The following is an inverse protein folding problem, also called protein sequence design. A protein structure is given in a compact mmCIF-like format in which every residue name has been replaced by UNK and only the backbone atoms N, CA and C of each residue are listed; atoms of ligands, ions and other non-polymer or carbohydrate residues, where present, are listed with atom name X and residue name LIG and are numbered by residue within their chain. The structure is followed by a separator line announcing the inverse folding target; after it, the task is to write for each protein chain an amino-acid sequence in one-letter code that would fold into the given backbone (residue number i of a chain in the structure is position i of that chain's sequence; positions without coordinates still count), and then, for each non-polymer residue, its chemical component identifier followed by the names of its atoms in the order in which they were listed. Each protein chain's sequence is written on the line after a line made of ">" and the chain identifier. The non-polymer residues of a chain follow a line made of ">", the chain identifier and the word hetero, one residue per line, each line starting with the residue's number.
data_IF_626844300119
#
_entry.id   IF_626844300119
#
_cell.length_a   1.000
_cell.length_b   1.000
_cell.length_c   1.000
_cell.angle_alpha   90.00
_cell.angle_beta   90.00
_cell.angle_gamma   90.00
#
_symmetry.space_group_name_H-M   'P 1'
#
loop_
_entity.id
_entity.type
_entity.pdbx_description
1 polymer ?
#
# COMPACT_ATOMS: atom_id res chain seq x y z
N UNK A 1 -19.00 6.29 -6.74
CA UNK A 1 -18.07 5.95 -7.85
C UNK A 1 -17.07 6.34 -8.12
N UNK A 2 -15.75 5.85 -7.61
CA UNK A 2 -14.55 6.79 -7.80
C UNK A 2 -14.44 6.78 -9.14
N UNK A 3 -13.86 7.52 -9.73
CA UNK A 3 -13.58 7.62 -11.35
C UNK A 3 -12.04 7.10 -12.17
N UNK A 4 -12.56 6.68 -13.02
CA UNK A 4 -11.60 5.52 -13.68
C UNK A 4 -9.56 6.10 -13.67
N UNK A 5 -9.58 7.65 -13.45
CA UNK A 5 -8.36 8.23 -12.95
C UNK A 5 -7.96 7.30 -11.55
N UNK A 6 -8.84 7.12 -10.73
CA UNK A 6 -8.28 7.15 -9.42
C UNK A 6 -8.10 5.54 -9.11
N UNK A 7 -8.40 4.65 -10.48
CA UNK A 7 -7.97 2.97 -10.11
C UNK A 7 -6.66 2.90 -9.96
N UNK A 8 -5.99 3.70 -11.28
CA UNK A 8 -4.61 3.57 -11.40
C UNK A 8 -4.08 4.16 -10.76
N UNK A 9 -4.01 5.19 -9.94
CA UNK A 9 -3.68 5.53 -8.55
C UNK A 9 -3.24 4.47 -7.66
N UNK A 10 -4.11 3.82 -7.38
CA UNK A 10 -3.92 3.13 -6.16
C UNK A 10 -2.97 1.19 -6.77
N UNK A 11 -3.35 1.09 -7.94
CA UNK A 11 -2.62 0.35 -8.52
C UNK A 11 -0.81 0.55 -8.59
N UNK A 12 -0.88 1.84 -8.82
CA UNK A 12 0.65 2.62 -9.19
C UNK A 12 0.99 2.60 -7.52
N UNK A 13 0.73 2.81 -6.54
CA UNK A 13 0.38 3.01 -4.86
C UNK A 13 0.87 1.39 -4.60
N UNK A 14 0.15 0.62 -5.08
CA UNK A 14 1.08 -0.83 -4.22
C UNK A 14 2.40 -1.53 -5.29
N UNK A 15 2.38 -0.67 -6.48
CA UNK A 15 3.31 -1.11 -6.81
C UNK A 15 4.76 -0.42 -6.99
N UNK A 16 4.87 0.61 -6.13
CA UNK A 16 5.69 1.44 -5.29
C UNK A 16 5.68 2.09 -4.13
N UNK A 17 5.22 0.70 -3.20
CA UNK A 17 5.48 1.20 -2.32
C UNK A 17 4.90 2.30 -0.89
N UNK A 18 3.76 2.80 -1.89
CA UNK A 18 2.68 3.74 -1.28
C UNK A 18 1.82 3.70 0.10
N UNK A 19 2.47 2.61 0.66
CA UNK A 19 1.85 1.90 1.84
C UNK A 19 1.88 2.96 3.49
N UNK A 20 2.83 3.20 3.39
CA UNK A 20 2.96 4.01 4.97
C UNK A 20 2.40 5.17 4.83
N UNK A 21 1.79 5.74 3.61
CA UNK A 21 0.68 7.29 3.58
C UNK A 21 -0.39 7.43 2.80
N UNK A 22 -0.96 6.52 1.85
CA UNK A 22 -1.83 6.79 1.27
C UNK A 22 -3.09 5.73 1.76
N UNK A 23 -2.97 4.76 2.55
CA UNK A 23 -4.41 4.70 3.52
C UNK A 23 -4.52 4.92 4.15
N UNK A 24 -3.97 6.39 4.44
CA UNK A 24 -4.58 7.26 5.71
C UNK A 24 -5.75 8.38 5.03
N UNK A 25 -5.45 9.01 3.45
CA UNK A 25 -6.24 9.48 2.62
C UNK A 25 -7.17 9.05 1.90
N UNK A 26 -8.02 8.56 1.34
CA UNK A 26 -8.59 8.34 0.38
C UNK A 26 -10.33 8.45 0.98
N UNK A 27 -11.26 9.46 0.87
CA UNK A 27 -12.33 9.97 1.21
C UNK A 27 -13.57 9.61 -0.04
N UNK A 28 -14.32 8.23 0.11
CA UNK A 28 -15.36 8.53 -0.78
C UNK A 28 -16.09 8.74 -0.13
N UNK A 29 -17.45 9.01 -0.67
CA UNK A 29 -19.29 9.52 -0.12
C UNK A 29 -19.36 8.85 1.32
N UNK A 30 -19.27 9.36 2.41
CA UNK A 30 -20.04 9.21 3.42
C UNK A 30 -19.19 8.05 4.61
N UNK A 31 -17.92 7.84 4.39
CA UNK A 31 -17.33 6.69 5.04
C UNK A 31 -16.31 6.68 5.14
N UNK A 32 -15.33 6.08 6.18
CA UNK A 32 -13.91 5.07 6.73
C UNK A 32 -14.53 3.89 5.82
N UNK A 33 -13.24 3.50 5.02
CA UNK A 33 -13.62 2.55 4.08
C UNK A 33 -12.32 1.90 4.67
N UNK A 34 -12.03 0.12 5.32
CA UNK A 34 -11.22 -0.56 6.25
C UNK A 34 -9.95 -1.17 5.04
N UNK A 35 -8.68 -1.35 5.25
CA UNK A 35 -7.94 -0.93 4.42
C UNK A 35 -7.84 -2.94 4.05
N UNK A 36 -8.74 -3.47 4.44
CA UNK A 36 -9.40 -4.97 3.87
C UNK A 36 -10.32 -4.65 2.68
N UNK A 37 -11.32 -3.93 3.06
CA UNK A 37 -12.16 -3.64 2.03
C UNK A 37 -11.74 -2.80 0.69
N UNK A 38 -10.74 -1.86 0.70
CA UNK A 38 -10.10 -1.40 -0.06
C UNK A 38 -9.52 -2.61 -1.23
N UNK A 39 -8.70 -3.74 -0.23
CA UNK A 39 -7.45 -4.36 -1.04
C UNK A 39 -8.66 -5.65 -1.78
N UNK A 40 -9.41 -5.85 -1.44
CA UNK A 40 -10.52 -6.80 -1.80
C UNK A 40 -11.05 -5.68 -3.14
N UNK A 41 -11.52 -4.74 -2.81
CA UNK A 41 -12.20 -4.12 -4.26
C UNK A 41 -10.71 -3.54 -5.15
N UNK A 42 -9.48 -3.58 -4.77
CA UNK A 42 -8.35 -3.49 -5.91
C UNK A 42 -8.01 -5.06 -6.26
N UNK A 43 -8.16 -5.79 -5.82
CA UNK A 43 -8.37 -7.30 -6.69
C UNK A 43 -8.88 -6.84 -7.65
N UNK A 44 -10.24 -6.76 -6.98
CA UNK A 44 -11.75 -6.88 -7.91
C UNK A 44 -11.26 -6.38 -9.23
N UNK A 45 -10.79 -5.03 -9.23
CA UNK A 45 -10.76 -3.71 -10.25
C UNK A 45 -9.32 -4.51 -11.43
N UNK A 46 -8.49 -4.86 -10.63
CA UNK A 46 -7.23 -5.25 -10.97
C UNK A 46 -7.56 -6.92 -12.19
N UNK A 47 -8.77 -7.53 -11.52
CA UNK A 47 -8.96 -8.85 -12.21
C UNK A 47 -9.66 -8.31 -13.34
N UNK A 48 -10.48 -7.30 -13.30
CA UNK A 48 -11.59 -6.70 -14.26
C UNK A 48 -10.76 -6.42 -15.74
N UNK A 49 -9.73 -5.18 -15.04
CA UNK A 49 -9.27 -4.28 -16.01
C UNK A 49 -8.02 -5.04 -16.91
N UNK A 50 -7.18 -6.50 -15.83
CA UNK A 50 -6.31 -7.10 -16.98
C UNK A 50 -6.56 -8.31 -17.19
N UNK A 51 -7.96 -8.64 -17.16
CA UNK A 51 -8.43 -9.91 -17.68
C UNK A 51 -8.25 -10.77 -17.22
N UNK A 52 -7.86 -10.72 -15.66
CA UNK A 52 -7.04 -12.18 -14.84
C UNK A 52 -7.97 -13.47 -15.50
N UNK A 53 -7.24 -14.05 -15.28
CA UNK A 53 -7.47 -15.75 -15.35
C UNK A 53 -7.63 -16.05 -13.71
N UNK A 54 -8.62 -17.19 -13.99
CA UNK A 54 -9.41 -17.76 -12.63
C UNK A 54 -7.77 -17.97 -11.29
N UNK A 55 -6.40 -18.45 -11.79
CA UNK A 55 -5.86 -18.94 -11.30
C UNK A 55 -4.61 -17.42 -11.21
N UNK A 56 -4.53 -16.54 -11.86
CA UNK A 56 -3.87 -15.26 -11.31
C UNK A 56 -4.74 -14.66 -10.61
N UNK A 57 -6.00 -14.40 -10.51
CA UNK A 57 -6.85 -13.86 -9.54
C UNK A 57 -7.02 -14.81 -8.37
N UNK A 58 -6.76 -15.81 -7.96
CA UNK A 58 -6.50 -16.77 -6.85
C UNK A 58 -5.17 -15.81 -6.17
N UNK A 59 -4.27 -16.32 -7.18
CA UNK A 59 -2.88 -15.72 -6.97
C UNK A 59 -2.52 -14.59 -6.19
N UNK A 60 -3.57 -12.92 -6.91
CA UNK A 60 -3.73 -12.33 -6.33
C UNK A 60 -4.32 -11.88 -5.13
N UNK A 61 -5.30 -12.87 -4.75
CA UNK A 61 -5.97 -12.91 -3.50
C UNK A 61 -4.91 -13.20 -2.19
N UNK A 62 -3.77 -14.25 -2.72
CA UNK A 62 -3.15 -14.91 -2.13
C UNK A 62 -2.04 -13.48 -1.56
N UNK A 63 -1.32 -12.91 -2.61
CA UNK A 63 -0.77 -11.54 -1.97
C UNK A 63 -1.20 -10.65 -1.62
N UNK A 64 -2.74 -10.13 -1.37
CA UNK A 64 -3.15 -9.56 -1.20
C UNK A 64 -3.30 -9.63 0.55
N UNK A 65 -3.82 -11.01 0.77
CA UNK A 65 -3.64 -11.73 1.98
C UNK A 65 -2.37 -11.57 2.95
N UNK A 66 -1.31 -12.08 2.06
CA UNK A 66 0.25 -11.85 2.81
C UNK A 66 0.25 -10.37 2.95
N UNK A 67 -0.51 -9.31 2.12
CA UNK A 67 0.45 -7.75 2.25
C UNK A 67 -0.85 -7.66 3.47
N UNK A 68 -1.98 -7.65 3.58
CA UNK A 68 -2.63 -7.05 4.74
C UNK A 68 -1.88 -7.82 6.16
N UNK A 69 -1.39 -8.98 5.92
CA UNK A 69 -1.09 -9.41 7.30
C UNK A 69 0.55 -9.13 7.56
N UNK A 70 1.56 -8.52 6.69
CA UNK A 70 2.73 -7.59 6.73
C UNK A 70 2.45 -6.23 7.01
N UNK A 71 1.33 -5.67 6.74
CA UNK A 71 0.75 -4.49 7.16
C UNK A 71 -0.16 -4.11 8.43
N UNK A 72 -0.38 -5.56 9.29
CA UNK A 72 -1.25 -5.59 10.61
C UNK A 72 0.15 -5.36 11.70
N UNK A 73 1.38 -6.04 11.34
CA UNK A 73 2.56 -5.91 12.08
C UNK A 73 2.98 -4.51 12.55
N UNK A 74 2.98 -3.65 11.21
CA UNK A 74 3.27 -2.38 11.17
C UNK A 74 2.01 -1.18 11.97
N UNK A 75 0.53 -1.83 12.25
CA UNK A 75 0.02 -0.69 12.82
C UNK A 75 0.60 -0.43 14.30
N UNK A 76 0.90 -1.30 14.92
CA UNK A 76 1.56 -1.54 16.49
C UNK A 76 2.49 -0.11 16.30
N UNK A 77 3.51 -0.41 15.72
CA UNK A 77 4.84 0.55 15.62
C UNK A 77 4.19 1.46 15.40
N UNK A 78 3.50 2.71 14.58
CA UNK A 78 2.90 3.83 14.75
C UNK A 78 2.21 4.48 15.98
N UNK A 79 1.53 3.19 16.42
CA UNK A 79 0.76 3.57 17.43
C UNK A 79 1.66 3.97 18.78
N UNK A 80 2.56 2.98 18.67
CA UNK A 80 3.93 3.46 20.34
C UNK A 80 4.71 4.29 19.60
N UNK A 81 5.32 5.39 18.36
CA UNK A 81 5.92 6.20 17.98
C UNK A 81 4.62 7.53 18.36
N UNK A 82 3.66 7.41 18.14
CA UNK A 82 2.72 8.69 18.35
C UNK A 82 3.11 8.79 19.88
N UNK A 83 2.54 7.84 20.88
CA UNK A 83 2.73 7.89 22.31
C UNK A 83 3.81 8.48 22.84
N UNK A 84 4.64 8.15 22.47
CA UNK A 84 6.42 8.40 22.96
C UNK A 84 6.23 9.56 22.49
N UNK A 85 6.15 10.39 21.45
CA UNK A 85 6.06 12.03 20.96
C UNK A 85 5.21 12.56 21.73
N UNK A 86 3.70 12.09 22.34
CA UNK A 86 2.91 12.76 22.77
C UNK A 86 4.14 12.77 24.47
N UNK A 87 4.25 11.75 24.94
CA UNK A 87 5.15 11.80 26.35
C UNK A 87 5.97 12.73 26.52
N UNK A 88 6.95 13.04 25.02
CA UNK A 88 8.27 13.85 25.01
C UNK A 88 8.09 14.96 24.49
N UNK A 89 6.64 15.76 24.34
CA UNK A 89 6.01 16.51 24.67
C UNK A 89 5.70 17.16 25.91
N UNK A 90 5.34 16.20 26.72
CA UNK A 90 4.78 16.42 28.05
C UNK A 90 5.85 16.53 28.83
N UNK A 91 7.21 16.52 28.60
CA UNK A 91 8.72 16.30 29.21
C UNK A 91 9.10 17.80 29.56
N UNK A 92 9.75 18.07 30.47
CA UNK A 92 10.44 19.44 30.40
C UNK A 92 11.57 19.63 29.71
N UNK A 93 12.28 18.58 29.10
CA UNK A 93 13.19 18.35 28.26
C UNK A 93 12.93 16.69 26.74
N UNK A 94 13.55 17.53 26.04
CA UNK A 94 13.08 15.98 24.89
C UNK A 94 14.80 14.79 25.11
N UNK A 95 13.86 13.84 25.16
CA UNK A 95 15.10 12.72 25.22
C UNK A 95 15.19 12.24 23.90
N UNK A 96 15.98 12.76 23.55
CA UNK A 96 17.14 12.54 21.68
C UNK A 96 17.68 11.33 21.72
N UNK A 97 17.87 11.13 22.52
CA UNK A 97 18.52 9.25 22.12
C UNK A 97 17.08 8.54 22.35
N UNK A 98 16.19 8.30 22.98
CA UNK A 98 15.26 7.73 22.89
C UNK A 98 14.24 8.00 21.38
N UNK A 99 14.14 9.42 21.19
CA UNK A 99 13.32 9.18 19.67
C UNK A 99 14.34 9.06 18.90
N UNK A 100 15.80 9.10 18.64
CA UNK A 100 16.26 8.17 17.38
C UNK A 100 16.18 7.11 17.58
N UNK A 101 16.64 6.07 18.71
CA UNK A 101 16.25 4.74 19.00
C UNK A 101 15.02 4.15 18.13
N UNK A 102 13.69 4.81 18.23
CA UNK A 102 12.89 4.14 17.86
C UNK A 102 12.36 5.13 16.75
N UNK A 103 13.04 5.89 15.79
CA UNK A 103 12.90 6.28 14.20
C UNK A 103 14.17 5.48 13.83
N UNK A 104 14.91 5.04 14.18
CA UNK A 104 16.09 3.78 13.69
C UNK A 104 14.82 2.69 13.40
N UNK A 105 14.11 1.94 14.91
CA UNK A 105 13.58 1.18 14.26
C UNK A 105 12.45 0.90 13.74
N UNK A 106 12.02 2.23 13.35
CA UNK A 106 10.94 2.39 12.38
C UNK A 106 11.85 2.32 10.61
N UNK A 107 12.80 3.10 10.92
CA UNK A 107 13.38 2.90 9.27
C UNK A 107 13.99 1.20 8.98
N UNK A 108 14.22 0.75 10.09
CA UNK A 108 14.39 -0.91 9.71
C UNK A 108 13.51 -1.34 9.38
N UNK A 109 12.35 -0.99 10.05
CA UNK A 109 10.84 -1.55 9.23
C UNK A 109 10.73 -1.06 8.01
N UNK A 110 10.76 0.24 8.03
CA UNK A 110 10.40 0.54 6.40
C UNK A 110 10.83 -0.31 5.48
N UNK A 111 12.05 -0.45 5.39
CA UNK A 111 13.24 -1.31 4.90
C UNK A 111 12.77 -2.98 4.56
N UNK A 112 12.74 -2.86 5.48
CA UNK A 112 11.66 -4.48 5.45
C UNK A 112 10.43 -4.23 4.32
N UNK A 113 9.67 -3.95 4.81
CA UNK A 113 8.51 -3.94 3.88
C UNK A 113 8.67 -3.28 2.54
N UNK A 114 9.17 -2.60 2.41
CA UNK A 114 9.71 -1.81 0.73
C UNK A 114 10.04 -2.89 0.08
N UNK A 115 11.32 -3.57 0.82
CA UNK A 115 11.92 -5.19 0.32
C UNK A 115 10.54 -6.22 0.27
N UNK A 116 10.24 -6.30 1.10
CA UNK A 116 8.77 -7.43 0.93
C UNK A 116 7.55 -6.95 -0.24
N UNK A 117 7.00 -5.37 -0.32
CA UNK A 117 6.10 -5.24 -1.42
C UNK A 117 6.75 -5.05 -2.84
N UNK A 118 8.30 -5.14 -2.77
CA UNK A 118 8.74 -4.93 -4.12
C UNK A 118 8.96 -6.64 -4.64
N UNK A 119 8.94 -7.76 -3.66
CA UNK A 119 9.34 -8.92 -4.49
C UNK A 119 7.65 -9.47 -4.28
N UNK A 120 6.38 -8.74 -3.94
CA UNK A 120 5.92 -9.09 -3.98
C UNK A 120 4.69 -8.13 -5.29
N UNK A 121 5.32 -7.49 -5.59
CA UNK A 121 4.87 -6.96 -7.15
C UNK A 121 5.93 -7.51 -8.24
N UNK A 122 7.30 -7.68 -7.95
CA UNK A 122 7.63 -8.95 -8.82
C UNK A 122 6.86 -10.17 -9.30
N UNK A 123 6.41 -10.92 -8.40
CA UNK A 123 5.57 -12.15 -8.16
C UNK A 123 4.19 -11.79 -8.39
N UNK A 124 3.91 -10.27 -8.44
CA UNK A 124 2.75 -10.05 -9.50
C UNK A 124 2.60 -9.78 -10.60
N UNK A 125 3.92 -9.21 -11.48
CA UNK A 125 4.10 -9.08 -12.70
C UNK A 125 4.79 -10.39 -13.34
N UNK A 126 5.19 -11.09 -12.36
CA UNK A 126 5.56 -12.56 -13.10
C UNK A 126 5.16 -13.37 -13.43
N UNK A 127 3.38 -13.28 -12.99
CA UNK A 127 2.34 -14.02 -13.24
C UNK A 127 1.26 -13.64 -14.50
N UNK A 128 1.77 -12.25 -14.64
CA UNK A 128 0.92 -11.82 -16.19
C UNK A 128 1.43 -11.96 -17.15
N UNK A 129 0.36 -11.94 -18.38
CA UNK A 129 0.98 -11.96 -19.53
C UNK A 129 2.13 -10.81 -20.32
N UNK A 130 2.59 -11.07 -21.32
CA UNK A 130 2.99 -9.60 -22.01
C UNK A 130 2.11 -8.71 -22.39
N UNK A 131 1.07 -8.92 -22.79
CA UNK A 131 0.03 -8.54 -22.95
C UNK A 131 -0.87 -7.45 -21.85
N UNK A 132 -1.19 -8.17 -21.01
CA UNK A 132 -1.80 -7.80 -19.35
C UNK A 132 -0.63 -6.57 -18.77
N UNK A 133 0.89 -7.39 -18.82
CA UNK A 133 1.42 -6.46 -18.75
C UNK A 133 1.90 -4.60 -19.76
N UNK A 134 1.83 -4.50 -20.64
CA UNK A 134 1.49 -3.67 -21.58
C UNK A 134 -0.09 -2.91 -21.16
N UNK A 135 -0.97 -4.13 -20.98
CA UNK A 135 -2.38 -3.01 -20.61
C UNK A 135 -2.32 -2.26 -19.13
N UNK A 136 -1.31 -3.40 -18.44
CA UNK A 136 -1.30 -2.44 -17.21
C UNK A 136 -0.19 -0.97 -17.16
N UNK A 137 0.66 -1.07 -18.09
CA UNK A 137 1.71 0.11 -18.48
C UNK A 137 0.66 1.33 -18.46
N UNK A 138 0.09 0.77 -19.81
CA UNK A 138 -0.37 1.74 -21.13
C UNK A 138 -1.57 2.33 -19.45
N UNK A 139 -2.48 1.75 -18.69
CA UNK A 139 -3.14 1.90 -17.68
C UNK A 139 -2.88 3.45 -16.75
N UNK A 140 -1.37 2.95 -16.41
CA UNK A 140 -0.32 3.43 -15.14
C UNK A 140 -0.63 4.87 -16.17
N UNK A 141 0.06 5.11 -17.45
CA UNK A 141 0.71 6.29 -17.89
C UNK A 141 -0.60 7.24 -17.99
N UNK A 142 -1.70 6.48 -18.91
CA UNK A 142 -2.92 7.62 -18.61
C UNK A 142 -3.20 8.24 -17.39
N UNK A 143 -3.24 7.63 -16.45
CA UNK A 143 -3.63 8.04 -15.10
C UNK A 143 -2.24 8.82 -14.92
N UNK A 144 -1.04 9.23 -15.03
CA UNK A 144 -0.38 10.33 -15.13
C UNK A 144 -0.96 11.27 -15.48
N UNK A 145 -1.36 11.08 -16.68
CA UNK A 145 -1.83 12.25 -17.60
C UNK A 145 -2.90 13.06 -17.51
N UNK A 146 -4.02 12.34 -16.54
CA UNK A 146 -4.94 12.68 -16.02
C UNK A 146 -5.06 13.56 -14.92
N UNK A 147 -4.12 13.43 -14.32
CA UNK A 147 -3.73 14.35 -13.16
C UNK A 147 -3.04 15.76 -13.05
N UNK A 148 -2.81 15.78 -14.48
CA UNK A 148 -1.23 17.10 -14.69
C UNK A 148 -2.53 17.96 -15.68
#
# INVERSE_FOLDING_TARGET
>A
MFDKPQFWVILATIALGGVIAGFGYARHGSGWISPEKKADWLVEIASKELDLSTDQKAKLNQIKDEVLAKMQTFRGLREGLREEVLSQVRKESVDQQKLNQLLGEKEAQIKEMRTFLVAKFAEFHGMLTPEQRLKLAEGLDRFHKERD
#
